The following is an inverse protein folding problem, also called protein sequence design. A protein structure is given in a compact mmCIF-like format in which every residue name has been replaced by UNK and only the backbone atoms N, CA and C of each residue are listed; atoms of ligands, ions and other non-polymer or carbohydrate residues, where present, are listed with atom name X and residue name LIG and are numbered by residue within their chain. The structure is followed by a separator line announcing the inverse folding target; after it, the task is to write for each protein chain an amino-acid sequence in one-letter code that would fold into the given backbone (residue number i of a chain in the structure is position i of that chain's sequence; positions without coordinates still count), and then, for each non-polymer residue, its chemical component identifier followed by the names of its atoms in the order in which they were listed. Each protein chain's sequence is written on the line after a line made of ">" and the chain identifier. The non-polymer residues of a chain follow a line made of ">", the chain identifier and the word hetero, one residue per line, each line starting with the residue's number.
data_IF_668918863719
#
_entry.id   IF_668918863719
#
_cell.length_a   1.000
_cell.length_b   1.000
_cell.length_c   1.000
_cell.angle_alpha   90.00
_cell.angle_beta   90.00
_cell.angle_gamma   90.00
#
_symmetry.space_group_name_H-M   'P 1'
#
loop_
_entity.id
_entity.type
_entity.pdbx_description
1 polymer ?
#
# COMPACT_ATOMS: atom_id res chain seq x y z
N UNK A 1 -10.55 0.82 0.21
CA UNK A 1 -9.16 1.63 -0.02
C UNK A 1 -8.68 1.45 -1.00
N UNK A 2 -8.58 1.84 -1.88
CA UNK A 2 -8.00 1.54 -3.02
C UNK A 2 -6.18 1.83 -3.13
N UNK A 3 -4.95 1.14 -3.00
CA UNK A 3 -3.90 1.40 -3.10
C UNK A 3 -3.26 2.02 -4.16
N UNK A 4 -3.39 2.08 -5.08
CA UNK A 4 -2.43 2.44 -6.39
C UNK A 4 -1.77 3.32 -5.89
N UNK A 5 -2.42 4.43 -5.64
CA UNK A 5 -1.68 5.91 -5.02
C UNK A 5 -0.79 5.75 -4.08
N UNK A 6 -0.80 4.94 -3.37
CA UNK A 6 0.39 4.56 -2.60
C UNK A 6 2.04 4.22 -3.21
N UNK A 7 3.09 3.97 -2.47
CA UNK A 7 4.29 3.67 -2.87
C UNK A 7 5.06 4.63 -4.07
N UNK A 8 4.82 5.62 -4.04
CA UNK A 8 5.38 6.83 -5.11
C UNK A 8 5.08 7.10 -6.11
N UNK A 9 5.87 7.25 -7.29
CA UNK A 9 5.43 7.46 -8.36
C UNK A 9 5.58 5.96 -9.53
N UNK A 10 4.78 5.99 -10.40
CA UNK A 10 5.04 5.02 -11.42
C UNK A 10 6.30 4.84 -12.13
N UNK A 11 7.24 4.64 -11.42
CA UNK A 11 8.39 4.05 -12.29
C UNK A 11 8.86 3.04 -11.29
N UNK A 12 10.44 2.69 -11.32
CA UNK A 12 11.31 2.36 -10.54
C UNK A 12 12.07 2.68 -9.60
N UNK A 13 11.99 4.12 -9.22
CA UNK A 13 12.79 4.73 -8.25
C UNK A 13 12.65 3.66 -6.99
N UNK A 14 13.16 3.60 -5.73
CA UNK A 14 13.63 3.29 -4.64
C UNK A 14 11.80 4.29 -3.79
N UNK A 15 11.57 3.70 -2.82
CA UNK A 15 10.17 3.91 -1.67
C UNK A 15 11.44 4.75 -0.99
N UNK A 16 10.75 6.24 -0.73
CA UNK A 16 11.71 6.83 0.16
C UNK A 16 10.91 7.33 1.47
N UNK A 17 11.62 7.79 2.44
CA UNK A 17 10.55 7.76 3.75
C UNK A 17 9.33 8.42 3.82
N UNK A 18 9.51 9.90 2.75
CA UNK A 18 8.29 10.09 2.72
C UNK A 18 6.74 9.47 1.97
N UNK A 19 7.10 8.69 1.25
CA UNK A 19 6.32 7.46 0.51
C UNK A 19 5.75 6.85 1.66
N UNK A 20 6.58 6.26 2.78
CA UNK A 20 5.90 5.15 3.61
C UNK A 20 5.08 5.95 4.54
N UNK A 21 5.61 7.33 5.23
CA UNK A 21 5.36 8.35 5.71
C UNK A 21 3.44 8.71 4.86
N UNK A 22 3.49 8.79 3.74
CA UNK A 22 2.05 9.10 3.27
C UNK A 22 1.19 8.12 3.05
N UNK A 23 2.25 6.57 2.76
CA UNK A 23 1.19 5.14 3.05
C UNK A 23 0.37 4.69 4.41
N UNK A 24 1.45 5.22 5.42
CA UNK A 24 1.01 5.06 6.88
C UNK A 24 -0.29 5.97 7.02
N UNK A 25 -0.17 7.39 6.57
CA UNK A 25 -1.47 8.40 7.28
C UNK A 25 -2.35 7.91 6.32
N UNK A 26 -2.15 7.69 4.67
CA UNK A 26 -3.59 6.95 4.26
C UNK A 26 -4.37 5.93 4.75
N UNK A 27 -3.46 4.98 5.57
CA UNK A 27 -4.08 3.42 5.44
C UNK A 27 -4.77 4.14 6.94
N UNK A 28 -4.29 4.65 7.94
CA UNK A 28 -4.88 5.07 9.05
C UNK A 28 -6.17 6.04 9.07
N UNK A 29 -5.69 6.81 7.87
CA UNK A 29 -7.51 7.69 7.86
C UNK A 29 -8.44 7.05 6.88
N UNK A 30 -7.74 5.90 6.25
CA UNK A 30 -8.56 5.09 5.86
C UNK A 30 -9.19 4.19 7.33
N UNK A 31 -8.83 3.81 8.25
CA UNK A 31 -8.90 2.72 9.16
C UNK A 31 -9.99 3.84 10.20
N UNK A 32 -9.82 5.08 10.41
CA UNK A 32 -10.35 6.05 11.23
C UNK A 32 -11.85 6.48 10.89
N UNK A 33 -12.32 6.25 9.67
CA UNK A 33 -13.72 6.66 8.98
C UNK A 33 -13.66 5.29 8.53
N UNK A 34 -13.27 4.11 9.41
CA UNK A 34 -14.12 2.43 9.18
C UNK A 34 -14.10 2.13 7.39
N UNK A 35 -12.85 2.34 7.09
CA UNK A 35 -12.70 1.90 5.30
C UNK A 35 -11.90 0.40 5.77
N UNK A 36 -12.15 -1.04 6.01
CA UNK A 36 -10.77 -1.70 6.32
C UNK A 36 -10.82 -2.75 5.50
N UNK A 37 -11.33 -2.54 3.96
CA UNK A 37 -11.02 -3.45 3.09
C UNK A 37 -10.08 -2.77 1.92
N UNK A 38 -8.87 -3.34 1.77
CA UNK A 38 -8.01 -2.60 1.24
C UNK A 38 -7.53 -3.70 -0.11
N UNK A 39 -7.71 -2.61 -1.53
CA UNK A 39 -7.29 -3.43 -2.75
C UNK A 39 -6.01 -2.97 -3.32
N UNK A 40 -5.10 -4.17 -3.65
CA UNK A 40 -3.83 -3.98 -4.37
C UNK A 40 -3.80 -4.48 -5.43
N UNK A 41 -2.67 -4.35 -6.50
CA UNK A 41 -2.53 -5.39 -7.52
C UNK A 41 -0.97 -5.45 -7.42
N UNK A 42 -0.23 -6.29 -8.18
CA UNK A 42 1.27 -6.90 -8.17
C UNK A 42 1.72 -5.78 -9.12
N UNK A 43 1.00 -4.83 -10.27
CA UNK A 43 1.54 -3.83 -11.42
C UNK A 43 1.54 -2.38 -10.37
N UNK A 44 0.93 -2.51 -9.26
CA UNK A 44 0.80 -0.91 -8.46
C UNK A 44 1.89 -0.53 -8.86
N UNK A 45 2.11 0.23 -9.57
CA UNK A 45 3.41 1.08 -8.94
C UNK A 45 4.94 0.54 -9.28
N UNK A 46 4.78 -0.23 -10.09
CA UNK A 46 5.29 -1.49 -10.34
C UNK A 46 6.25 -2.10 -9.21
N UNK A 47 5.01 -2.32 -8.65
CA UNK A 47 5.10 -3.50 -7.10
C UNK A 47 5.20 -2.49 -5.38
N UNK A 48 5.20 -1.47 -6.13
CA UNK A 48 5.93 -0.93 -4.75
C UNK A 48 5.06 -0.07 -4.11
N UNK A 49 3.53 -0.05 -4.34
CA UNK A 49 2.54 -0.16 -3.51
C UNK A 49 2.53 -1.25 -2.57
N UNK A 50 2.88 -2.47 -2.78
CA UNK A 50 2.47 -3.63 -1.97
C UNK A 50 4.01 -4.10 -1.22
N UNK A 51 5.04 -3.44 -1.89
CA UNK A 51 6.06 -2.96 -0.49
C UNK A 51 6.22 -2.26 0.08
N UNK A 52 6.03 -0.86 0.41
CA UNK A 52 5.51 0.40 1.01
C UNK A 52 4.35 0.09 1.93
N UNK A 53 3.20 -0.77 1.56
CA UNK A 53 2.49 -0.86 2.76
C UNK A 53 2.95 -2.55 3.40
N UNK A 54 3.42 -3.40 2.41
CA UNK A 54 4.76 -4.09 3.79
C UNK A 54 5.64 -3.62 4.62
N UNK A 55 6.31 -2.56 4.43
CA UNK A 55 7.17 -1.56 5.51
C UNK A 55 6.28 -1.47 6.74
N UNK A 56 4.78 -0.30 6.46
CA UNK A 56 4.13 0.01 7.21
C UNK A 56 3.06 -1.35 8.08
N UNK A 57 3.32 -2.34 7.53
CA UNK A 57 2.73 -3.15 8.49
C UNK A 57 3.94 -4.04 9.53
N UNK A 58 4.88 -3.65 8.63
CA UNK A 58 6.30 -4.28 9.97
C UNK A 58 6.56 -3.33 10.65
N UNK A 59 6.47 -2.22 10.33
CA UNK A 59 6.48 -1.00 11.84
C UNK A 59 5.69 -0.90 12.75
N UNK A 60 4.15 -1.11 11.96
CA UNK A 60 2.92 -0.95 12.99
C UNK A 60 2.39 -2.45 12.78
N UNK A 61 2.42 -3.81 13.39
CA UNK A 61 1.94 -5.32 13.24
C UNK A 61 0.10 -4.84 13.64
N UNK A 62 -0.09 -3.73 14.45
CA UNK A 62 -1.97 -3.99 15.30
C UNK A 62 -2.60 -2.97 13.97
N UNK A 63 -2.14 -2.66 12.87
CA UNK A 63 -2.80 -2.51 11.56
C UNK A 63 -3.33 -3.55 10.68
N UNK A 64 -2.45 -4.93 11.21
CA UNK A 64 -3.19 -5.78 10.09
C UNK A 64 -4.04 -6.49 10.86
N UNK A 65 -4.91 -6.59 12.10
CA UNK A 65 -5.58 -7.14 12.85
C UNK A 65 -7.29 -5.82 12.32
N UNK A 66 -6.73 -4.89 11.88
CA UNK A 66 -7.69 -4.04 11.85
C UNK A 66 -8.21 -3.98 10.28
N UNK A 67 -8.22 -5.02 9.26
CA UNK A 67 -8.08 -4.84 7.91
C UNK A 67 -8.10 -6.31 7.23
N UNK A 68 -8.91 -6.30 6.09
CA UNK A 68 -8.87 -7.25 4.71
C UNK A 68 -8.18 -6.53 3.90
N UNK A 69 -6.96 -8.03 3.59
CA UNK A 69 -6.61 -7.32 2.11
C UNK A 69 -6.68 -8.33 0.62
N UNK A 70 -6.95 -7.37 -0.02
CA UNK A 70 -7.50 -8.29 -1.43
C UNK A 70 -6.40 -7.97 -2.18
N UNK A 71 -5.14 -8.94 -3.51
CA UNK A 71 -4.62 -8.14 -4.41
C UNK A 71 -5.01 -8.81 -5.49
N UNK A 72 -4.06 -8.76 -6.52
CA UNK A 72 -4.45 -8.87 -7.90
C UNK A 72 -3.16 -9.51 -8.48
N UNK A 73 -3.12 -10.56 -9.79
CA UNK A 73 -2.04 -10.92 -10.17
C UNK A 73 -2.41 -10.84 -11.79
N UNK A 74 -1.63 -11.08 -12.98
CA UNK A 74 -1.85 -10.80 -14.07
C UNK A 74 -1.22 -10.34 -15.54
N UNK A 75 -0.78 -9.10 -14.58
CA UNK A 75 -0.79 -8.05 -15.72
C UNK A 75 1.48 -8.12 -15.79
N UNK A 76 1.66 -8.20 -17.27
CA UNK A 76 3.20 -8.45 -17.61
C UNK A 76 3.32 -6.74 -17.78
N UNK A 77 4.05 -6.07 -16.88
CA UNK A 77 4.57 -4.66 -17.42
C UNK A 77 5.86 -4.67 -18.29
N UNK A 78 5.62 -4.36 -19.93
CA UNK A 78 7.12 -4.26 -20.90
C UNK A 78 8.39 -3.77 -20.21
#
# INVERSE_FOLDING_TARGET
>A
FGCMGIGGEWNRNPLTAQDENQAYAAVEAALEVGINLFDHADIYKFGKAEEVFGRILANDSTLRERMYLQSKCGIRLG
#
